data_IF_220902447353
#
_entry.id   IF_220902447353
#
_cell.length_a   1.000
_cell.length_b   1.000
_cell.length_c   1.000
_cell.angle_alpha   90.00
_cell.angle_beta   90.00
_cell.angle_gamma   90.00
#
_symmetry.space_group_name_H-M   'P 1'
#
loop_
_entity.id
_entity.type
_entity.pdbx_description
1 polymer ?
#
# COMPACT_ATOMS: atom_id res chain seq x y z
N UNK A 1 -2.89 20.44 9.66
CA UNK A 1 -2.28 19.63 8.87
C UNK A 1 -0.83 19.47 10.18
N UNK A 2 -0.66 18.59 10.14
CA UNK A 2 0.31 17.57 11.41
C UNK A 2 2.31 18.02 10.75
N UNK A 3 2.46 18.98 11.03
CA UNK A 3 3.90 19.83 10.36
C UNK A 3 5.04 19.26 11.77
N UNK A 4 5.91 18.42 11.51
CA UNK A 4 7.07 17.41 12.24
C UNK A 4 7.60 18.72 12.17
N UNK A 5 8.72 19.00 13.64
CA UNK A 5 9.96 19.96 13.18
C UNK A 5 11.16 18.99 12.23
N UNK A 6 11.18 19.96 11.68
CA UNK A 6 12.30 19.39 10.44
C UNK A 6 12.42 19.75 8.92
N UNK A 7 12.97 18.54 8.21
CA UNK A 7 12.58 19.20 6.61
C UNK A 7 11.90 19.15 6.36
N UNK A 8 11.50 19.66 5.12
CA UNK A 8 10.02 20.03 4.34
C UNK A 8 10.46 18.37 3.50
N UNK A 9 9.27 17.14 3.73
CA UNK A 9 9.61 15.73 3.40
C UNK A 9 8.49 15.78 2.32
N UNK A 10 9.13 15.74 1.23
CA UNK A 10 8.26 15.45 -0.29
C UNK A 10 8.10 14.01 -0.38
N UNK A 11 7.34 13.25 -0.99
CA UNK A 11 6.98 11.84 -1.29
C UNK A 11 6.60 11.97 -3.21
N UNK A 12 7.69 11.35 -4.04
CA UNK A 12 7.37 11.36 -5.44
C UNK A 12 6.51 9.88 -5.44
N UNK A 13 5.73 9.97 -6.64
CA UNK A 13 5.50 8.91 -7.43
C UNK A 13 6.55 8.26 -7.93
N UNK A 14 6.76 6.85 -8.26
CA UNK A 14 7.77 6.27 -8.97
C UNK A 14 7.62 6.92 -10.14
N UNK A 15 7.24 7.07 -11.34
CA UNK A 15 7.04 7.78 -12.22
C UNK A 15 7.43 9.28 -12.61
N UNK A 16 7.51 9.60 -11.32
CA UNK A 16 8.26 11.22 -11.49
C UNK A 16 9.71 11.08 -10.74
N UNK A 17 10.06 9.88 -10.10
CA UNK A 17 11.23 9.01 -9.59
C UNK A 17 12.30 8.70 -11.02
N UNK A 18 11.63 8.26 -11.62
CA UNK A 18 12.09 7.57 -12.67
C UNK A 18 12.82 8.75 -13.93
N UNK A 19 11.98 9.70 -14.12
CA UNK A 19 12.03 10.98 -14.89
C UNK A 19 13.31 12.00 -14.16
N UNK A 20 13.12 11.98 -12.64
CA UNK A 20 14.45 12.37 -11.60
C UNK A 20 15.50 11.75 -12.43
N UNK A 21 15.74 10.33 -11.88
CA UNK A 21 16.72 9.36 -12.40
C UNK A 21 17.46 9.64 -13.86
N UNK A 22 16.62 9.61 -14.91
CA UNK A 22 16.69 9.80 -16.45
C UNK A 22 17.56 11.21 -16.40
N UNK A 23 17.17 11.98 -15.51
CA UNK A 23 17.83 13.31 -15.95
C UNK A 23 18.64 13.87 -15.69
N UNK A 24 19.34 12.48 -14.31
CA UNK A 24 20.49 12.29 -13.50
C UNK A 24 21.44 11.88 -14.57
N UNK A 25 21.05 10.79 -15.07
CA UNK A 25 22.29 9.53 -15.83
C UNK A 25 22.29 10.76 -17.32
N UNK A 26 21.58 11.64 -17.66
CA UNK A 26 22.01 12.25 -19.19
C UNK A 26 22.85 13.08 -18.95
N UNK A 27 23.95 13.61 -19.40
CA UNK A 27 24.59 14.59 -20.02
C UNK A 27 24.20 15.68 -19.81
N UNK A 28 23.56 15.81 -20.70
CA UNK A 28 22.55 16.83 -20.86
C UNK A 28 21.79 18.12 -19.87
N UNK A 29 20.89 17.01 -19.10
CA UNK A 29 20.30 17.91 -18.54
C UNK A 29 20.86 17.39 -17.05
N UNK A 30 21.95 16.63 -16.23
CA UNK A 30 22.34 16.21 -14.76
C UNK A 30 22.62 17.87 -14.25
N UNK A 31 23.46 18.66 -15.28
CA UNK A 31 24.15 20.00 -14.37
C UNK A 31 22.72 20.74 -13.53
N UNK A 32 21.67 20.75 -14.56
CA UNK A 32 20.61 21.75 -14.44
C UNK A 32 19.71 20.88 -13.45
N UNK A 33 19.74 19.74 -13.68
CA UNK A 33 18.64 18.64 -12.19
C UNK A 33 19.41 19.34 -11.17
N UNK A 34 20.79 18.90 -10.75
CA UNK A 34 21.70 19.03 -9.92
C UNK A 34 21.60 20.68 -9.41
N UNK A 35 21.20 21.69 -9.67
CA UNK A 35 20.87 23.14 -9.36
C UNK A 35 19.92 22.59 -8.94
N UNK A 36 18.77 22.48 -9.31
CA UNK A 36 17.18 22.10 -9.08
C UNK A 36 17.20 21.49 -7.42
N UNK A 37 17.84 20.25 -7.66
CA UNK A 37 18.12 19.76 -5.91
C UNK A 37 18.66 20.53 -4.95
N UNK A 38 20.01 20.85 -5.30
CA UNK A 38 20.58 22.03 -4.47
C UNK A 38 19.54 23.09 -3.96
N UNK A 39 19.21 23.13 -5.20
CA UNK A 39 17.83 24.87 -4.66
C UNK A 39 16.38 24.31 -4.12
N UNK A 40 16.43 23.14 -4.06
CA UNK A 40 15.51 22.43 -3.20
C UNK A 40 15.58 22.28 -1.38
N UNK A 41 17.06 21.37 -1.71
CA UNK A 41 17.60 21.39 0.25
C UNK A 41 17.87 22.79 0.23
N UNK A 42 18.43 23.88 -0.08
CA UNK A 42 18.72 25.39 0.53
C UNK A 42 17.57 25.87 0.70
N UNK A 43 15.84 25.48 0.54
CA UNK A 43 14.95 25.89 1.36
C UNK A 43 14.45 25.07 1.95
N UNK A 44 15.28 23.60 2.67
CA UNK A 44 14.89 22.82 3.61
C UNK A 44 13.77 21.39 3.13
N UNK A 45 14.36 21.45 1.97
CA UNK A 45 13.32 20.50 1.14
C UNK A 45 13.82 18.70 1.58
N UNK A 46 13.94 17.92 1.49
CA UNK A 46 13.96 16.33 1.39
C UNK A 46 13.19 15.33 0.72
N UNK A 47 13.74 14.36 -0.11
CA UNK A 47 12.49 13.32 -1.00
C UNK A 47 12.92 12.27 -0.58
N UNK A 48 11.71 12.12 -0.04
CA UNK A 48 11.40 10.44 0.72
C UNK A 48 11.30 9.39 -0.51
N UNK A 49 12.20 8.57 0.02
CA UNK A 49 12.34 7.04 -0.41
C UNK A 49 11.56 6.32 0.25
N UNK A 50 10.98 5.03 -0.07
CA UNK A 50 10.21 3.97 0.43
C UNK A 50 10.57 2.84 0.11
N UNK A 51 10.64 1.74 0.22
CA UNK A 51 10.44 0.37 -0.35
C UNK A 51 9.33 0.18 -1.41
N UNK A 52 8.26 0.78 -1.16
CA UNK A 52 7.96 0.54 -2.79
C UNK A 52 8.72 1.22 -3.79
N UNK A 53 8.86 2.48 -3.87
CA UNK A 53 9.70 2.70 -4.56
C UNK A 53 10.73 1.77 -5.45
N UNK A 54 11.43 1.73 -4.38
CA UNK A 54 13.06 1.03 -4.82
C UNK A 54 12.10 -0.77 -5.50
N UNK A 55 11.35 -1.47 -5.36
CA UNK A 55 10.55 -2.33 -5.47
C UNK A 55 10.10 -2.05 -6.89
N UNK A 56 9.86 -0.95 -7.21
CA UNK A 56 8.99 -0.55 -8.79
C UNK A 56 10.36 0.05 -9.66
N UNK A 57 10.99 0.85 -9.11
CA UNK A 57 12.46 1.11 -9.69
C UNK A 57 13.21 -0.49 -10.01
N UNK A 58 13.16 -1.29 -9.80
CA UNK A 58 13.44 -2.33 -9.86
C UNK A 58 12.84 -3.34 -10.45
N UNK A 59 11.55 -2.79 -11.36
CA UNK A 59 10.95 -4.33 -12.35
C UNK A 59 11.00 -3.79 -13.39
N UNK A 60 12.18 -3.73 -14.30
CA UNK A 60 12.69 -3.02 -15.60
C UNK A 60 13.70 -4.93 -15.77
N UNK A 61 13.46 -5.19 -17.25
CA UNK A 61 13.36 -6.14 -17.84
C UNK A 61 14.99 -6.24 -17.67
N UNK A 62 16.15 -5.14 -18.52
CA UNK A 62 17.05 -5.07 -18.20
C UNK A 62 17.80 -5.15 -16.49
N UNK A 63 18.84 -5.91 -16.36
CA UNK A 63 19.18 -5.55 -14.44
C UNK A 63 20.45 -4.21 -15.09
N UNK A 64 21.13 -4.12 -16.28
CA UNK A 64 21.85 -3.24 -16.03
C UNK A 64 21.11 -1.82 -15.94
N UNK A 65 19.79 -1.27 -16.44
CA UNK A 65 19.01 -0.64 -16.04
C UNK A 65 18.75 -0.39 -14.90
N UNK A 66 18.53 -1.39 -13.92
CA UNK A 66 18.60 -1.17 -12.76
C UNK A 66 19.59 -0.54 -11.57
N UNK A 67 20.50 -1.41 -12.37
CA UNK A 67 22.06 -0.97 -11.58
C UNK A 67 22.10 0.68 -11.62
N UNK A 68 22.39 0.98 -13.01
CA UNK A 68 22.17 1.96 -13.65
C UNK A 68 21.34 3.15 -12.67
N UNK A 69 20.00 2.60 -12.44
CA UNK A 69 19.13 3.59 -11.80
C UNK A 69 19.29 3.71 -10.26
N UNK A 70 19.79 2.71 -9.90
CA UNK A 70 20.58 2.74 -8.35
C UNK A 70 21.73 3.63 -8.31
N UNK A 71 22.43 3.38 -8.89
CA UNK A 71 23.65 4.50 -8.90
C UNK A 71 23.05 5.71 -9.26
N UNK A 72 22.34 6.27 -9.61
CA UNK A 72 22.04 7.46 -10.20
C UNK A 72 21.36 8.37 -8.92
N UNK A 73 20.77 7.04 -7.78
CA UNK A 73 20.29 7.57 -6.44
C UNK A 73 21.24 8.36 -5.96
N UNK A 74 22.82 7.82 -5.98
CA UNK A 74 23.94 8.69 -5.26
C UNK A 74 24.16 9.80 -5.73
N UNK A 75 23.25 10.58 -6.36
CA UNK A 75 23.36 12.15 -6.96
C UNK A 75 22.47 12.98 -5.96
N UNK A 76 21.97 12.61 -5.47
CA UNK A 76 20.85 13.02 -4.57
C UNK A 76 20.98 13.33 -2.27
N UNK A 77 21.42 13.85 -2.42
CA UNK A 77 21.68 14.77 -1.50
C UNK A 77 20.66 16.19 -0.91
N UNK A 78 20.01 16.11 -0.26
CA UNK A 78 19.27 15.22 0.83
C UNK A 78 18.53 14.86 0.45
N UNK A 79 18.29 13.13 1.24
CA UNK A 79 17.11 12.23 0.88
C UNK A 79 16.73 11.79 2.63
N UNK A 80 14.93 11.49 2.56
CA UNK A 80 14.32 10.87 4.13
C UNK A 80 14.53 9.26 3.39
N UNK A 81 14.39 8.34 3.89
CA UNK A 81 13.76 7.21 4.09
C UNK A 81 12.68 7.31 5.12
N UNK A 82 12.09 6.29 5.18
CA UNK A 82 11.07 5.83 5.87
C UNK A 82 11.71 5.24 6.72
N UNK A 83 11.53 5.27 7.94
CA UNK A 83 11.79 4.53 9.34
C UNK A 83 11.83 2.56 9.24
N UNK A 84 12.44 2.14 9.00
CA UNK A 84 12.40 0.78 8.72
C UNK A 84 12.54 0.22 10.43
N UNK A 85 11.61 -0.31 11.30
CA UNK A 85 11.04 -1.18 12.72
C UNK A 85 11.13 -2.48 12.22
N UNK A 86 10.87 -2.91 11.27
CA UNK A 86 10.80 -4.29 10.60
C UNK A 86 11.81 -5.00 9.43
N UNK A 87 12.70 -3.70 9.22
CA UNK A 87 13.67 -3.95 8.13
C UNK A 87 15.26 -3.18 8.24
N UNK A 88 15.74 -3.99 8.14
CA UNK A 88 17.44 -3.23 7.94
C UNK A 88 17.60 -2.17 6.92
N UNK A 89 16.72 -1.38 6.68
CA UNK A 89 16.78 -0.67 5.04
C UNK A 89 15.81 0.18 5.45
N UNK A 90 15.62 0.83 3.80
CA UNK A 90 14.25 1.62 4.05
C UNK A 90 13.00 1.10 4.53
N UNK A 91 12.14 1.75 5.04
CA UNK A 91 10.59 1.20 5.34
C UNK A 91 9.76 1.05 4.55
N UNK A 92 8.55 0.34 5.12
CA UNK A 92 7.91 -0.14 3.66
C UNK A 92 6.59 0.70 4.44
N UNK A 93 5.18 0.03 3.84
CA UNK A 93 4.11 0.79 4.81
C UNK A 93 3.81 -0.40 5.94
N UNK A 94 4.52 -1.96 5.96
CA UNK A 94 4.61 -2.60 6.86
C UNK A 94 4.76 -1.81 8.46
N UNK A 95 6.14 -1.32 8.02
CA UNK A 95 6.84 -0.28 9.55
C UNK A 95 5.87 0.63 9.73
N UNK A 96 5.24 1.24 9.16
CA UNK A 96 4.28 2.43 9.63
C UNK A 96 3.03 1.60 10.01
N UNK A 97 2.36 0.51 9.59
CA UNK A 97 1.68 -0.05 10.24
C UNK A 97 2.23 -0.91 11.59
N UNK A 98 3.78 -0.97 12.16
CA UNK A 98 4.12 -1.06 13.00
C UNK A 98 4.51 -0.31 14.01
N UNK A 99 4.49 1.15 13.86
CA UNK A 99 4.55 2.42 14.38
C UNK A 99 3.14 2.57 14.73
N UNK A 100 2.21 2.83 14.21
CA UNK A 100 0.70 3.17 14.20
C UNK A 100 0.45 2.18 15.50
N UNK A 101 0.51 0.65 15.15
CA UNK A 101 0.67 -0.37 16.07
C UNK A 101 0.96 0.17 17.58
N UNK A 102 2.37 -0.34 17.71
CA UNK A 102 3.15 0.21 18.83
C UNK A 102 1.81 1.99 19.41
N UNK A 103 1.87 2.64 18.77
CA UNK A 103 0.90 4.03 19.02
C UNK A 103 -0.49 3.53 19.76
N UNK A 104 -0.77 2.98 18.80
CA UNK A 104 -2.27 2.21 19.32
C UNK A 104 -2.76 1.34 20.82
N UNK A 105 -1.50 1.00 20.77
CA UNK A 105 -1.33 -0.04 22.19
C UNK A 105 -0.61 0.86 23.03
N UNK A 106 -0.20 2.05 23.54
CA UNK A 106 0.15 3.14 24.04
C UNK A 106 -0.66 3.88 24.37
N UNK A 107 -1.50 4.26 23.35
CA UNK A 107 -2.88 5.10 23.26
C UNK A 107 -3.82 4.50 23.18
N UNK A 108 -4.71 3.50 24.14
CA UNK A 108 -5.57 2.72 23.60
C UNK A 108 -7.07 3.73 22.86
N UNK A 109 -6.94 4.79 23.58
CA UNK A 109 -8.46 5.63 23.39
C UNK A 109 -8.05 6.67 22.25
N UNK A 110 -7.14 6.61 21.34
CA UNK A 110 -6.65 7.35 20.86
C UNK A 110 -7.18 7.20 19.06
N UNK A 111 -8.19 8.30 18.95
CA UNK A 111 -7.82 7.96 17.47
C UNK A 111 -6.67 7.98 16.14
N UNK A 112 -7.26 8.19 15.33
CA UNK A 112 -6.08 8.19 14.42
C UNK A 112 -4.92 9.50 13.71
N UNK A 113 -5.93 10.57 14.20
CA UNK A 113 -5.30 12.00 13.84
C UNK A 113 -4.32 11.78 15.22
N UNK A 114 -4.71 11.84 16.00
CA UNK A 114 -3.73 11.27 17.54
C UNK A 114 -2.56 10.63 17.32
N UNK A 115 -2.92 9.14 16.73
CA UNK A 115 -1.89 8.15 16.41
C UNK A 115 -1.34 8.51 14.94
N UNK A 116 -1.51 9.06 14.25
CA UNK A 116 -0.63 9.81 13.24
C UNK A 116 0.58 10.63 13.40
N UNK A 117 -0.08 11.72 14.88
CA UNK A 117 0.70 13.20 15.30
C UNK A 117 1.81 12.23 16.22
N UNK A 118 1.10 11.03 16.57
CA UNK A 118 2.25 10.66 17.53
C UNK A 118 3.45 9.65 16.34
N UNK A 119 2.81 9.40 15.55
CA UNK A 119 4.32 8.60 14.91
C UNK A 119 5.03 9.50 13.82
N UNK A 120 3.84 10.84 13.19
CA UNK A 120 5.23 11.61 12.63
C UNK A 120 6.40 11.64 12.48
N UNK A 121 6.56 12.58 13.71
CA UNK A 121 8.35 12.31 14.25
C UNK A 121 9.19 11.35 13.82
N UNK A 122 8.50 10.04 13.84
CA UNK A 122 9.66 8.64 14.00
C UNK A 122 9.35 8.25 12.70
N UNK A 123 8.62 8.77 11.50
CA UNK A 123 7.98 7.95 10.65
C UNK A 123 9.30 7.83 9.12
N UNK A 124 9.57 9.17 9.33
CA UNK A 124 10.77 8.98 8.55
C UNK A 124 12.21 9.74 9.11
N UNK A 125 13.48 9.15 8.62
CA UNK A 125 14.80 9.44 8.80
C UNK A 125 15.59 9.89 7.80
N UNK A 126 16.50 10.57 8.36
CA UNK A 126 17.42 11.40 7.29
C UNK A 126 18.05 10.71 6.77
N UNK A 127 18.50 10.89 5.55
CA UNK A 127 19.35 9.32 4.60
C UNK A 127 19.70 10.52 3.53
N UNK A 128 21.21 9.74 2.84
CA UNK A 128 21.49 10.50 1.57
C UNK A 128 21.46 9.08 0.02
N UNK A 129 21.12 9.84 -1.64
CA UNK A 129 21.26 8.72 -2.22
C UNK A 129 22.30 8.44 -2.26
N UNK A 130 23.10 8.39 -1.53
CA UNK A 130 24.40 7.48 -1.63
C UNK A 130 24.16 6.23 -0.20
N UNK A 131 23.94 6.99 0.56
CA UNK A 131 23.32 5.59 1.63
C UNK A 131 22.43 4.59 0.54
N UNK A 132 21.55 5.21 0.26
CA UNK A 132 20.22 4.14 -0.77
C UNK A 132 20.87 3.62 -1.87
N UNK A 133 22.08 4.23 -2.48
CA UNK A 133 22.80 3.16 -3.55
C UNK A 133 23.76 1.92 -2.86
N UNK A 134 24.56 2.81 -2.16
CA UNK A 134 25.20 1.88 -1.07
C UNK A 134 24.69 0.32 -0.56
N UNK A 135 23.24 0.64 0.03
CA UNK A 135 22.26 -0.72 0.95
C UNK A 135 21.81 -1.16 -0.29
N UNK A 136 21.22 -0.72 -1.73
CA UNK A 136 20.57 -1.42 -2.16
C UNK A 136 21.87 -2.09 -3.81
N UNK A 137 22.89 -1.72 -4.23
CA UNK A 137 23.46 -2.32 -5.23
C UNK A 137 24.10 -4.03 -4.52
N UNK A 138 24.30 -3.79 -3.87
CA UNK A 138 24.65 -5.78 -2.79
C UNK A 138 23.55 -6.63 -3.36
N UNK A 139 22.42 -5.98 -3.24
CA UNK A 139 20.83 -6.88 -3.12
C UNK A 139 20.29 -6.34 -4.31
N UNK A 140 20.90 -5.75 -5.74
CA UNK A 140 20.48 -5.66 -6.59
C UNK A 140 19.82 -7.21 -7.35
N UNK A 141 20.68 -7.85 -7.35
CA UNK A 141 20.05 -9.34 -8.06
C UNK A 141 18.84 -10.07 -7.10
N UNK A 142 18.75 -10.14 -5.90
CA UNK A 142 17.61 -10.20 -5.13
C UNK A 142 16.53 -9.55 -5.29
N UNK A 143 16.87 -8.07 -5.57
CA UNK A 143 15.81 -7.35 -5.51
C UNK A 143 15.07 -7.15 -7.47
N UNK A 144 15.73 -7.53 -8.20
CA UNK A 144 15.65 -7.63 -9.35
C UNK A 144 14.61 -8.83 -9.71
N UNK A 145 15.11 -10.00 -9.04
CA UNK A 145 14.28 -11.02 -9.17
C UNK A 145 12.94 -11.07 -8.23
N UNK A 146 13.02 -10.47 -7.46
CA UNK A 146 12.12 -10.04 -6.58
C UNK A 146 10.53 -9.39 -7.42
N UNK A 147 11.16 -8.74 -8.27
CA UNK A 147 10.96 -7.66 -8.75
C UNK A 147 9.59 -7.66 -10.00
N UNK A 148 10.51 -8.97 -10.52
CA UNK A 148 9.83 -9.89 -11.89
C UNK A 148 9.20 -10.80 -11.20
N UNK A 149 9.30 -11.70 -10.20
CA UNK A 149 8.55 -12.34 -9.37
C UNK A 149 7.20 -11.31 -9.40
N UNK A 150 7.33 -10.84 -8.61
CA UNK A 150 6.27 -9.86 -7.93
C UNK A 150 5.29 -9.04 -8.36
N UNK A 151 5.55 -8.67 -9.51
CA UNK A 151 4.85 -8.39 -11.02
C UNK A 151 3.96 -9.12 -11.54
N UNK A 152 4.28 -10.13 -11.60
CA UNK A 152 3.17 -10.79 -11.98
C UNK A 152 1.94 -11.67 -11.26
N UNK A 153 2.23 -11.87 -9.38
CA UNK A 153 1.46 -12.04 -8.76
C UNK A 153 0.76 -10.83 -8.11
N UNK A 154 1.03 -9.44 -8.03
CA UNK A 154 0.68 -8.51 -7.96
C UNK A 154 -0.42 -7.94 -9.15
N UNK A 155 -0.03 -8.12 -9.77
CA UNK A 155 -1.33 -7.82 -11.28
C UNK A 155 -2.51 -9.07 -11.02
N UNK A 156 -2.25 -10.38 -10.95
CA UNK A 156 -3.17 -10.85 -10.82
C UNK A 156 -4.12 -10.51 -8.99
N UNK A 157 -4.02 -10.40 -8.15
CA UNK A 157 -4.10 -9.74 -7.17
C UNK A 157 -4.84 -8.46 -7.39
N UNK A 158 -4.47 -7.32 -8.00
CA UNK A 158 -5.20 -6.65 -8.52
C UNK A 158 -6.15 -7.37 -9.31
N UNK A 159 -6.30 -7.97 -10.20
CA UNK A 159 -7.13 -8.34 -11.01
C UNK A 159 -8.28 -9.02 -10.30
N UNK A 160 -8.23 -10.05 -9.68
CA UNK A 160 -8.84 -10.74 -8.48
C UNK A 160 -9.79 -9.91 -7.28
N UNK A 161 -9.11 -9.14 -6.90
CA UNK A 161 -9.67 -7.98 -6.33
C UNK A 161 -11.10 -6.86 -6.62
N UNK A 162 -10.70 -6.90 -7.79
CA UNK A 162 -11.76 -5.93 -8.59
C UNK A 162 -13.36 -6.77 -9.51
N UNK A 163 -12.97 -8.48 -9.06
CA UNK A 163 -13.66 -9.05 -9.89
C UNK A 163 -15.17 -8.95 -8.96
N UNK A 164 -16.55 -8.45 -10.11
CA UNK A 164 -17.87 -8.29 -9.44
C UNK A 164 -18.09 -9.90 -9.11
N UNK A 165 -17.43 -10.52 -9.81
CA UNK A 165 -17.99 -12.10 -9.14
C UNK A 165 -17.41 -12.70 -8.06
N UNK A 166 -16.93 -11.99 -7.24
CA UNK A 166 -16.13 -11.80 -5.81
C UNK A 166 -16.79 -11.37 -4.81
N UNK A 167 -17.74 -9.40 -5.39
CA UNK A 167 -18.33 -9.04 -4.69
C UNK A 167 -19.50 -9.15 -3.74
N UNK A 168 -19.27 -9.67 -2.56
CA UNK A 168 -20.14 -10.21 -1.53
C UNK A 168 -20.51 -9.17 -0.47
N UNK A 169 -20.54 -8.13 -0.35
CA UNK A 169 -19.89 -6.94 0.76
C UNK A 169 -21.58 -6.53 1.23
N UNK A 170 -22.40 -6.73 0.30
CA UNK A 170 -24.17 -6.49 0.57
C UNK A 170 -24.94 -7.53 1.14
N UNK A 171 -24.17 -8.97 1.52
CA UNK A 171 -24.36 -10.05 2.06
C UNK A 171 -24.41 -9.77 3.54
N UNK A 172 -26.14 -10.32 4.53
CA UNK A 172 -25.89 -9.75 5.46
C UNK A 172 -25.34 -11.52 6.17
N UNK A 173 -24.96 -10.97 7.14
CA UNK A 173 -24.66 -12.23 8.53
C UNK A 173 -25.56 -13.54 8.65
N UNK A 174 -25.44 -14.14 8.51
CA UNK A 174 -26.28 -15.68 8.72
C UNK A 174 -25.89 -16.65 9.74
N UNK A 175 -25.83 -16.36 11.07
CA UNK A 175 -25.08 -17.42 11.93
C UNK A 175 -25.68 -18.38 12.38
N UNK A 176 -26.98 -18.49 11.76
CA UNK A 176 -27.69 -19.99 11.60
C UNK A 176 -27.77 -20.67 10.07
N UNK A 177 -26.88 -20.24 9.18
CA UNK A 177 -26.62 -20.52 8.18
C UNK A 177 -25.85 -21.91 8.41
N UNK A 178 -26.56 -22.82 7.37
CA UNK A 178 -26.67 -24.37 7.06
C UNK A 178 -25.48 -24.64 6.14
N UNK A 179 -24.27 -25.73 6.88
CA UNK A 179 -23.20 -26.11 5.29
C UNK A 179 -24.39 -26.66 4.26
N UNK A 180 -23.98 -26.38 2.82
CA UNK A 180 -24.01 -26.73 1.87
C UNK A 180 -23.25 -28.23 1.78
N UNK A 181 -23.90 -28.99 0.70
CA UNK A 181 -23.34 -30.34 0.86
C UNK A 181 -22.43 -30.24 0.18
N UNK A 182 -21.05 -31.26 0.24
CA UNK A 182 -19.48 -30.48 -0.62
C UNK A 182 -19.37 -30.64 -1.70
N UNK A 183 -20.27 -31.96 -1.92
CA UNK A 183 -20.39 -31.64 -3.70
C UNK A 183 -21.31 -30.30 -4.22
N UNK A 184 -22.42 -29.71 -3.54
CA UNK A 184 -22.92 -28.78 -4.12
C UNK A 184 -22.21 -27.50 -3.99
N UNK A 185 -20.96 -27.84 -3.09
CA UNK A 185 -20.12 -26.35 -2.80
C UNK A 185 -18.81 -26.46 -3.73
N UNK A 186 -18.81 -27.49 -4.19
CA UNK A 186 -17.66 -27.69 -5.32
C UNK A 186 -17.62 -27.33 -6.51
N UNK A 187 -19.40 -27.90 -7.41
CA UNK A 187 -19.78 -27.42 -8.08
C UNK A 187 -20.35 -25.74 -8.03
N UNK A 188 -20.05 -25.43 -6.96
CA UNK A 188 -20.60 -23.50 -7.16
C UNK A 188 -18.99 -22.66 -7.25
N UNK A 189 -18.36 -23.53 -6.11
CA UNK A 189 -16.81 -23.41 -6.69
C UNK A 189 -16.49 -23.27 -8.08
N UNK A 190 -16.71 -24.34 -8.61
CA UNK A 190 -16.32 -24.01 -10.45
C UNK A 190 -16.93 -23.60 -10.73
N UNK A 191 -18.52 -22.96 -10.92
CA UNK A 191 -18.96 -22.60 -11.55
C UNK A 191 -18.67 -20.72 -11.29
N UNK A 192 -18.08 -20.41 -9.89
CA UNK A 192 -17.74 -19.37 -9.35
C UNK A 192 -16.30 -19.10 -10.22
N UNK A 193 -15.61 -20.33 -10.46
CA UNK A 193 -14.52 -20.18 -11.07
C UNK A 193 -14.22 -19.52 -12.91
N UNK A 194 -14.86 -20.39 -13.15
CA UNK A 194 -15.39 -20.09 -14.64
C UNK A 194 -15.88 -19.21 -15.15
N UNK A 195 -16.83 -17.95 -14.06
CA UNK A 195 -16.95 -16.93 -14.13
C UNK A 195 -16.08 -15.55 -13.79
N UNK A 196 -15.29 -15.91 -13.20
CA UNK A 196 -13.89 -15.23 -12.48
C UNK A 196 -12.87 -15.10 -13.92
N UNK A 197 -12.52 -16.46 -14.28
CA UNK A 197 -11.81 -16.63 -14.92
C UNK A 197 -12.14 -15.51 -16.81
N UNK A 198 -13.43 -15.89 -16.90
CA UNK A 198 -14.36 -15.11 -18.17
C UNK A 198 -14.24 -13.54 -17.61
N UNK A 199 -14.35 -13.17 -16.39
CA UNK A 199 -14.24 -11.73 -16.11
C UNK A 199 -12.81 -11.31 -15.69
N UNK A 200 -12.17 -11.86 -15.54
CA UNK A 200 -10.60 -11.29 -15.10
C UNK A 200 -9.54 -11.34 -16.89
N UNK A 201 -10.52 -12.61 -17.74
CA UNK A 201 -9.61 -12.29 -19.02
C UNK A 201 -10.14 -10.93 -19.41
N UNK A 202 -11.45 -10.62 -19.29
CA UNK A 202 -12.22 -9.45 -20.10
C UNK A 202 -11.43 -8.00 -19.82
N UNK A 203 -11.27 -8.34 -18.29
CA UNK A 203 -10.51 -6.94 -18.11
C UNK A 203 -8.86 -7.22 -17.50
N UNK A 204 -8.22 -7.89 -18.24
CA UNK A 204 -6.91 -8.30 -17.94
C UNK A 204 -6.18 -6.92 -18.60
N UNK A 205 -4.56 -6.82 -18.06
CA UNK A 205 -4.05 -5.68 -18.68
C UNK A 205 -3.42 -6.33 -20.02
N UNK A 206 -3.71 -5.77 -21.46
CA UNK A 206 -3.07 -6.35 -22.44
C UNK A 206 -1.54 -6.74 -22.70
N UNK A 207 -1.00 -6.75 -21.34
CA UNK A 207 0.50 -7.00 -21.52
C UNK A 207 0.54 -8.52 -20.94
N UNK A 208 -1.14 -8.79 -19.71
CA UNK A 208 -0.61 -10.26 -19.52
C UNK A 208 -1.28 -10.96 -20.32
N UNK A 209 -0.97 -11.99 -20.77
CA UNK A 209 -1.32 -13.52 -21.15
C UNK A 209 -2.72 -13.78 -20.68
N UNK A 210 -3.79 -13.82 -21.69
CA UNK A 210 -4.59 -15.10 -21.05
C UNK A 210 -4.81 -16.63 -20.10
N UNK A 211 -3.46 -17.26 -20.74
CA UNK A 211 -3.15 -18.13 -19.70
C UNK A 211 -2.87 -17.61 -17.91
N UNK A 212 -2.08 -16.54 -18.04
CA UNK A 212 -1.71 -15.90 -16.83
C UNK A 212 -2.74 -15.91 -15.88
N UNK A 213 -3.90 -15.54 -16.23
CA UNK A 213 -5.55 -14.84 -16.13
C UNK A 213 -5.76 -15.62 -15.69
N UNK A 214 -6.31 -17.34 -16.41
CA UNK A 214 -6.86 -18.21 -16.21
C UNK A 214 -5.85 -19.25 -15.11
N UNK A 215 -5.12 -19.03 -14.96
CA UNK A 215 -4.42 -20.21 -14.09
C UNK A 215 -4.39 -19.42 -12.95
N UNK A 216 -4.28 -18.01 -13.02
CA UNK A 216 -4.53 -17.11 -11.78
C UNK A 216 -5.79 -17.52 -11.00
N UNK A 217 -6.75 -17.72 -11.70
CA UNK A 217 -8.27 -17.88 -11.32
C UNK A 217 -8.59 -19.03 -11.17
N UNK A 218 -7.91 -19.92 -11.66
CA UNK A 218 -7.36 -21.59 -11.12
C UNK A 218 -7.05 -21.57 -9.71
N UNK A 219 -5.63 -20.83 -9.53
CA UNK A 219 -5.26 -21.06 -8.55
C UNK A 219 -6.26 -20.59 -7.26
N UNK A 220 -6.73 -19.64 -7.36
CA UNK A 220 -7.46 -18.92 -6.41
C UNK A 220 -8.55 -19.56 -5.82
N UNK A 221 -9.44 -20.19 -6.63
CA UNK A 221 -10.26 -21.28 -6.73
C UNK A 221 -9.72 -22.13 -5.93
N UNK A 222 -8.74 -23.27 -6.60
CA UNK A 222 -8.07 -24.39 -5.66
C UNK A 222 -8.03 -23.82 -4.09
N UNK A 223 -7.08 -22.88 -3.70
CA UNK A 223 -6.55 -22.39 -2.65
C UNK A 223 -8.31 -22.07 -1.50
N UNK A 224 -9.55 -21.58 -2.31
CA UNK A 224 -10.93 -21.23 -1.29
C UNK A 224 -11.10 -22.98 -1.45
N UNK A 225 -11.12 -23.86 -2.69
CA UNK A 225 -11.41 -25.18 -1.95
C UNK A 225 -10.72 -25.35 -0.74
N UNK A 226 -9.56 -25.74 -0.57
CA UNK A 226 -8.68 -26.28 0.57
C UNK A 226 -9.44 -25.54 1.91
N UNK A 227 -9.93 -24.40 1.83
CA UNK A 227 -10.67 -23.35 3.07
C UNK A 227 -12.00 -23.82 3.00
N UNK A 228 -12.31 -24.49 2.39
CA UNK A 228 -13.91 -24.91 2.58
C UNK A 228 -13.71 -26.52 3.29
N UNK A 229 -13.00 -27.22 2.99
CA UNK A 229 -12.92 -29.00 3.18
C UNK A 229 -12.19 -28.34 5.08
N UNK A 230 -11.25 -27.41 5.17
CA UNK A 230 -11.10 -27.45 6.69
C UNK A 230 -12.54 -26.55 7.38
N UNK A 231 -13.37 -25.46 6.67
CA UNK A 231 -14.50 -25.61 7.40
C UNK A 231 -15.76 -26.28 7.28
N UNK A 232 -15.82 -27.07 6.79
CA UNK A 232 -16.49 -28.33 7.18
C UNK A 232 -16.26 -29.27 8.09
N UNK A 233 -15.20 -29.34 8.64
CA UNK A 233 -14.92 -29.95 9.59
C UNK A 233 -15.36 -29.82 11.15
N UNK A 234 -16.01 -28.44 11.19
CA UNK A 234 -16.23 -27.71 12.34
C UNK A 234 -17.26 -27.50 13.20
N UNK A 235 -18.17 -28.41 11.87
CA UNK A 235 -19.82 -28.45 12.32
C UNK A 235 -20.32 -27.10 12.61
N UNK A 236 -20.21 -26.26 12.59
CA UNK A 236 -20.50 -25.08 12.39
C UNK A 236 -19.94 -23.89 11.24
N UNK A 237 -20.04 -23.50 10.43
CA UNK A 237 -19.80 -22.96 9.19
C UNK A 237 -19.26 -21.37 9.63
N UNK A 238 -20.57 -21.00 10.08
CA UNK A 238 -20.30 -19.39 10.98
C UNK A 238 -19.07 -19.47 11.92
N UNK A 239 -19.12 -20.37 12.76
CA UNK A 239 -18.05 -20.17 13.71
C UNK A 239 -16.35 -20.96 13.12
N UNK A 240 -16.43 -21.44 12.08
CA UNK A 240 -15.07 -22.02 11.55
C UNK A 240 -14.89 -20.55 10.53
N UNK A 241 -16.01 -19.43 10.10
CA UNK A 241 -15.26 -18.59 8.94
C UNK A 241 -14.93 -17.41 10.20
N UNK A 242 -15.39 -18.04 11.41
CA UNK A 242 -14.93 -16.31 12.49
C UNK A 242 -13.72 -16.78 13.01
N UNK A 243 -13.50 -17.87 13.49
CA UNK A 243 -12.26 -18.76 13.98
C UNK A 243 -11.24 -18.23 12.86
N UNK A 244 -11.53 -18.44 11.14
CA UNK A 244 -10.35 -17.99 10.49
C UNK A 244 -10.02 -16.81 10.20
N UNK A 245 -10.72 -16.16 10.20
CA UNK A 245 -11.36 -14.47 10.23
C UNK A 245 -10.23 -13.83 11.07
N UNK A 246 -9.63 -14.85 12.43
CA UNK A 246 -9.51 -14.23 13.49
C UNK A 246 -10.56 -13.45 14.43
N UNK A 247 -11.77 -13.29 14.01
CA UNK A 247 -13.16 -12.41 14.92
C UNK A 247 -13.83 -13.58 15.76
N UNK A 248 -13.91 -12.95 17.04
CA UNK A 248 -14.89 -13.31 18.18
C UNK A 248 -16.48 -13.36 17.83
N UNK A 249 -17.09 -14.50 18.05
CA UNK A 249 -18.63 -14.02 17.85
C UNK A 249 -19.03 -12.46 18.99
N UNK A 250 -18.31 -12.46 19.94
CA UNK A 250 -18.63 -10.84 20.60
C UNK A 250 -18.76 -10.10 19.53
N UNK A 251 -17.48 -10.02 18.84
CA UNK A 251 -17.19 -8.80 18.06
C UNK A 251 -18.08 -8.96 16.45
N UNK A 252 -18.43 -9.55 16.43
CA UNK A 252 -19.38 -10.05 14.89
C UNK A 252 -20.77 -9.79 15.64
N UNK A 253 -21.00 -9.72 16.87
CA UNK A 253 -22.51 -9.26 17.14
C UNK A 253 -23.26 -8.12 16.80
N UNK A 254 -22.53 -7.17 17.01
CA UNK A 254 -22.81 -5.60 16.27
C UNK A 254 -22.60 -5.68 14.49
N UNK A 255 -22.22 -6.51 13.83
CA UNK A 255 -21.71 -6.48 12.35
C UNK A 255 -23.06 -7.09 11.63
N UNK A 256 -23.43 -6.06 10.49
CA UNK A 256 -24.56 -6.20 9.70
C UNK A 256 -24.11 -7.13 8.87
N UNK A 257 -23.01 -7.23 8.24
CA UNK A 257 -22.58 -7.55 6.93
C UNK A 257 -21.75 -8.04 6.55
N UNK A 258 -21.27 -9.23 5.92
CA UNK A 258 -19.96 -9.69 5.75
C UNK A 258 -18.85 -9.26 5.52
N UNK A 259 -18.91 -8.15 4.54
CA UNK A 259 -18.01 -7.29 4.34
C UNK A 259 -17.41 -6.84 5.91
N UNK A 260 -17.89 -6.77 6.77
CA UNK A 260 -17.75 -6.14 8.19
C UNK A 260 -16.53 -7.00 8.73
N UNK A 261 -16.72 -8.54 8.61
CA UNK A 261 -16.33 -9.70 9.37
C UNK A 261 -15.19 -9.21 8.65
N UNK A 262 -15.23 -9.29 7.42
CA UNK A 262 -13.95 -9.29 6.18
C UNK A 262 -12.91 -8.56 6.36
N UNK A 263 -13.31 -7.01 6.67
CA UNK A 263 -12.32 -5.94 6.55
C UNK A 263 -11.49 -6.29 8.27
N UNK A 264 -12.77 -6.69 9.30
CA UNK A 264 -11.72 -6.81 10.29
C UNK A 264 -10.70 -8.08 10.45
N UNK A 265 -11.04 -8.80 9.93
CA UNK A 265 -10.10 -10.13 9.40
C UNK A 265 -9.00 -9.93 8.62
N UNK A 266 -8.88 -9.30 7.59
CA UNK A 266 -8.46 -8.17 6.83
C UNK A 266 -7.24 -7.26 7.35
N UNK A 267 -7.75 -6.25 8.44
CA UNK A 267 -6.80 -5.65 9.25
C UNK A 267 -6.28 -6.48 10.29
N UNK A 268 -6.92 -7.66 10.82
CA UNK A 268 -5.70 -8.75 11.65
C UNK A 268 -4.84 -9.28 10.92
N UNK A 269 -4.83 -9.66 9.45
CA UNK A 269 -4.19 -10.61 8.46
C UNK A 269 -2.81 -9.10 8.37
N UNK A 270 -3.62 -8.05 8.38
CA UNK A 270 -1.97 -6.73 8.08
C UNK A 270 -1.13 -6.73 9.13
N UNK A 271 -1.75 -6.87 10.53
CA UNK A 271 -1.10 -7.16 11.76
C UNK A 271 -0.26 -7.55 12.12
N UNK A 272 -0.60 -9.27 11.62
CA UNK A 272 0.30 -10.63 11.76
C UNK A 272 1.45 -10.33 11.33
N UNK A 273 2.44 -9.59 10.45
CA UNK A 273 3.75 -9.69 10.19
C UNK A 273 4.00 -8.48 11.41
N UNK A 274 4.20 -7.48 11.46
CA UNK A 274 4.67 -6.75 11.99
C UNK A 274 4.31 -7.00 13.87
N UNK A 275 3.42 -7.70 13.62
CA UNK A 275 3.25 -8.00 15.29
C UNK A 275 3.91 -9.16 15.96
N UNK A 276 4.45 -10.14 15.06
CA UNK A 276 5.20 -11.02 15.04
C UNK A 276 6.72 -10.44 15.05
N UNK A 277 7.29 -9.34 14.18
CA UNK A 277 8.44 -8.73 14.30
C UNK A 277 8.69 -7.92 15.45
N UNK A 278 7.38 -7.63 16.10
CA UNK A 278 8.07 -6.89 17.47
C UNK A 278 7.34 -8.04 18.75
N UNK A 279 7.23 -9.25 18.72
CA UNK A 279 7.43 -10.21 19.58
C UNK A 279 5.48 -9.79 20.38
N UNK A 280 4.55 -9.37 19.49
CA UNK A 280 3.38 -8.81 20.18
C UNK A 280 2.67 -10.14 20.48
N UNK A 281 1.71 -10.20 21.45
CA UNK A 281 0.81 -11.33 21.48
C UNK A 281 -0.61 -11.11 20.59
N UNK A 282 -1.05 -12.14 20.47
CA UNK A 282 -2.91 -12.20 20.03
C UNK A 282 -3.94 -11.59 20.60
N UNK A 283 -3.29 -11.39 22.30
CA UNK A 283 -4.09 -10.51 22.92
C UNK A 283 -3.92 -9.09 22.51
N UNK A 284 -3.18 -8.72 22.98
CA UNK A 284 -2.80 -7.36 22.67
C UNK A 284 -2.74 -6.90 21.09
N UNK A 285 -3.00 -7.33 19.82
CA UNK A 285 -3.27 -7.39 19.21
C UNK A 285 -5.04 -7.07 18.93
N UNK A 286 -5.97 -7.52 20.08
CA UNK A 286 -7.21 -7.77 20.23
C UNK A 286 -7.56 -6.08 21.52
N UNK A 287 -6.30 -5.24 21.42
CA UNK A 287 -6.52 -3.99 22.53
C UNK A 287 -6.39 -3.03 21.14
N UNK A 288 -6.27 -3.13 19.85
CA UNK A 288 -6.10 -1.87 19.12
C UNK A 288 -7.48 -2.03 18.12
N UNK A 289 -7.92 -1.22 17.72
CA UNK A 289 -9.30 -0.95 16.85
C UNK A 289 -8.94 -0.67 15.24
N UNK A 290 -9.61 -1.15 14.61
CA UNK A 290 -8.82 -0.71 12.89
C UNK A 290 -9.08 0.77 12.84
N UNK A 291 -9.87 2.25 13.42
CA UNK A 291 -10.55 2.92 13.34
C UNK A 291 -9.14 4.04 13.99
N UNK A 292 -8.31 3.55 14.67
CA UNK A 292 -7.25 3.73 15.26
C UNK A 292 -5.89 4.55 14.20
N UNK A 293 -5.80 3.56 13.03
CA UNK A 293 -4.48 3.43 11.85
C UNK A 293 -4.96 4.06 10.73
N UNK A 294 -4.43 5.27 10.54
CA UNK A 294 -4.19 5.87 9.00
C UNK A 294 -4.02 5.01 8.45
N UNK A 295 -3.08 4.51 8.28
CA UNK A 295 -2.52 3.35 6.75
C UNK A 295 -4.00 2.65 6.82
N UNK A 296 -4.60 2.05 7.59
CA UNK A 296 -5.67 1.05 7.78
C UNK A 296 -6.98 1.94 6.71
N UNK A 297 -7.41 3.14 7.10
CA UNK A 297 -8.71 4.23 7.30
C UNK A 297 -8.37 4.83 5.71
N UNK A 298 -7.24 4.88 5.02
CA UNK A 298 -6.49 4.92 3.80
C UNK A 298 -6.48 3.73 2.62
N UNK A 299 -6.66 2.93 3.23
CA UNK A 299 -6.73 1.67 2.55
C UNK A 299 -7.96 1.19 2.63
N UNK A 300 -9.07 0.97 3.16
CA UNK A 300 -10.46 0.81 3.37
C UNK A 300 -11.13 1.91 1.94
N UNK A 301 -10.99 3.44 2.56
CA UNK A 301 -11.22 4.36 1.79
C UNK A 301 -10.87 4.13 0.41
N UNK A 302 -9.69 3.56 0.03
CA UNK A 302 -9.08 3.57 -1.41
C UNK A 302 -9.88 2.77 -2.35
N UNK A 303 -10.21 1.84 -1.70
CA UNK A 303 -10.63 0.17 -2.00
C UNK A 303 -11.77 0.42 -2.49
N UNK A 304 -12.91 1.03 -1.75
CA UNK A 304 -14.13 1.80 -1.48
C UNK A 304 -14.40 2.38 -2.75
N UNK A 305 -13.63 3.50 -3.04
CA UNK A 305 -14.23 4.97 -3.51
C UNK A 305 -13.35 5.27 -4.36
N UNK A 306 -12.21 4.26 -4.85
CA UNK A 306 -11.19 4.42 -6.28
C UNK A 306 -12.42 4.30 -7.60
N UNK A 307 -11.77 4.83 -8.69
CA UNK A 307 -12.60 4.57 -10.24
C UNK A 307 -11.85 2.83 -10.35
N UNK A 308 -13.37 1.99 -10.70
CA UNK A 308 -13.40 0.95 -11.00
C UNK A 308 -12.99 1.13 -12.66
N UNK A 309 -11.49 0.82 -12.80
CA UNK A 309 -10.95 1.18 -14.47
C UNK A 309 -12.09 -0.56 -14.79
N UNK A 310 -12.26 0.18 -16.50
CA UNK A 310 -12.56 -1.04 -17.45
C UNK A 310 -11.32 -2.13 -17.65
N UNK A 311 -10.36 -1.84 -17.78
CA UNK A 311 -9.58 -2.67 -17.38
C UNK A 311 -7.97 -2.62 -16.24
N UNK A 312 -7.88 -4.01 -15.52
CA UNK A 312 -6.36 -3.34 -14.28
C UNK A 312 -6.04 -3.00 -15.03
N UNK A 313 -4.64 -1.75 -14.33
CA UNK A 313 -3.60 -1.64 -14.31
C UNK A 313 -2.64 -2.28 -13.35
N UNK A 314 -1.75 -3.13 -13.24
CA UNK A 314 -0.92 -3.63 -11.82
C UNK A 314 -0.32 -2.82 -11.34
N UNK A 315 -0.77 -1.20 -11.29
CA UNK A 315 -0.09 -0.45 -10.24
C UNK A 315 -1.04 -0.06 -9.50
N UNK A 316 -2.56 -0.32 -9.44
CA UNK A 316 -3.58 0.11 -8.75
C UNK A 316 -3.11 -0.46 -7.22
N UNK A 317 -2.08 -1.37 -6.49
CA UNK A 317 -2.18 -1.92 -5.49
C UNK A 317 -0.83 -1.01 -4.63
N UNK A 318 -0.16 -0.62 -5.68
CA UNK A 318 1.23 0.11 -5.48
C UNK A 318 0.85 2.00 -5.20
N UNK A 319 -0.19 2.46 -6.19
CA UNK A 319 -0.70 3.52 -5.82
C UNK A 319 -1.65 3.58 -3.99
N UNK A 320 -1.94 2.76 -3.75
CA UNK A 320 -2.59 2.35 -2.16
C UNK A 320 -1.62 2.49 -1.31
N UNK A 321 -0.51 1.93 -1.70
CA UNK A 321 0.79 1.95 -0.55
C UNK A 321 1.31 3.03 -0.17
N UNK A 322 1.60 4.12 -1.97
CA UNK A 322 1.68 4.99 -1.96
C UNK A 322 1.04 6.11 -0.76
N UNK A 323 0.08 6.00 -0.93
CA UNK A 323 -1.26 6.76 -0.43
C UNK A 323 -0.69 6.76 1.05
N UNK A 324 -0.91 5.45 1.20
CA UNK A 324 -0.48 5.14 3.40
C UNK A 324 0.45 6.00 3.71
N UNK A 325 1.48 6.88 3.21
CA UNK A 325 2.92 7.41 3.24
C UNK A 325 2.04 9.02 3.62
N UNK A 326 0.95 9.22 2.73
CA UNK A 326 0.43 10.65 3.06
C UNK A 326 0.21 11.64 4.61
N UNK A 327 -0.13 10.78 5.59
CA UNK A 327 -0.03 11.29 6.65
C UNK A 327 1.45 11.94 7.37
N UNK A 328 2.66 11.09 6.69
CA UNK A 328 3.67 11.05 6.85
C UNK A 328 4.62 11.86 6.15
N UNK A 329 4.18 12.92 5.41
CA UNK A 329 4.82 13.73 4.53
C UNK A 329 4.39 14.98 4.36
N UNK A 330 5.13 16.08 4.05
CA UNK A 330 4.15 17.21 3.62
C UNK A 330 3.67 17.14 2.71
N UNK A 331 4.73 16.21 1.80
CA UNK A 331 3.54 16.87 0.38
C UNK A 331 4.19 14.95 -0.02
N UNK A 332 2.89 14.94 -0.84
CA UNK A 332 2.62 13.62 -1.82
C UNK A 332 2.36 13.72 -3.25
N UNK A 333 3.19 13.49 -3.76
CA UNK A 333 2.98 14.10 -5.58
C UNK A 333 2.01 12.74 -6.26
N UNK A 334 1.70 12.67 -6.80
CA UNK A 334 0.88 11.46 -7.86
C UNK A 334 0.40 11.68 -8.90
N UNK A 335 0.40 10.90 -9.63
CA UNK A 335 -0.34 10.69 -11.24
C UNK A 335 -1.91 11.72 -11.28
N UNK A 336 -2.19 11.73 -12.40
CA UNK A 336 -3.31 12.72 -12.71
C UNK A 336 -4.61 11.46 -12.31
N UNK A 337 -4.51 10.06 -12.19
CA UNK A 337 -5.27 9.48 -11.78
C UNK A 337 -5.63 8.95 -10.38
N UNK A 338 -4.49 8.54 -10.34
CA UNK A 338 -4.28 8.92 -8.35
C UNK A 338 -5.20 9.80 -7.40
N UNK A 339 -4.74 11.53 -7.88
CA UNK A 339 -5.04 12.30 -7.49
C UNK A 339 -6.55 12.25 -7.78
N UNK A 340 -7.08 11.83 -8.93
CA UNK A 340 -8.54 11.81 -8.97
C UNK A 340 -9.18 10.42 -8.31
N UNK A 341 -8.79 9.75 -7.78
CA UNK A 341 -8.90 8.84 -7.01
C UNK A 341 -9.21 9.26 -5.55
N UNK A 342 -8.13 10.31 -5.00
CA UNK A 342 -7.94 11.22 -3.85
C UNK A 342 -9.15 12.44 -3.61
N UNK A 343 -9.33 12.65 -4.86
CA UNK A 343 -10.43 13.69 -4.99
C UNK A 343 -11.69 12.96 -4.45
N UNK A 344 -11.65 11.78 -4.68
CA UNK A 344 -13.21 11.26 -4.56
C UNK A 344 -13.28 10.35 -3.09
N UNK A 345 -12.27 10.41 -2.57
CA UNK A 345 -12.01 9.90 -1.11
C UNK A 345 -12.53 11.23 -0.05
N UNK A 346 -11.73 12.27 -0.70
CA UNK A 346 -11.68 13.12 0.32
C UNK A 346 -12.89 13.52 0.21
N UNK A 347 -14.46 13.34 -0.69
CA UNK A 347 -15.60 13.92 -1.07
C UNK A 347 -16.18 12.76 -0.51
N UNK A 348 -15.90 11.88 -0.50
CA UNK A 348 -17.23 10.73 0.36
C UNK A 348 -16.25 10.02 1.88
N UNK A 349 -15.66 10.12 2.15
CA UNK A 349 -14.92 9.56 3.81
C UNK A 349 -14.09 10.95 4.12
N UNK A 350 -14.78 11.91 4.71
CA UNK A 350 -14.05 12.82 5.74
C UNK A 350 -13.07 12.82 6.62
N UNK A 351 -13.83 11.49 7.27
CA UNK A 351 -12.63 10.87 8.60
C UNK A 351 -11.33 10.29 7.71
N UNK A 352 -11.03 10.28 6.36
CA UNK A 352 -9.78 9.68 5.42
C UNK A 352 -9.41 10.73 5.19
N UNK A 353 -10.34 11.78 4.76
CA UNK A 353 -9.80 12.86 4.00
C UNK A 353 -8.59 13.77 4.65
N UNK A 354 -8.53 13.90 6.17
CA UNK A 354 -7.82 14.95 7.12
C UNK A 354 -6.26 13.87 6.66
N UNK A 355 -5.84 12.96 6.02
CA UNK A 355 -4.60 12.21 6.33
C UNK A 355 -4.06 12.64 4.65
N UNK A 356 -5.08 12.64 4.26
CA UNK A 356 -4.93 13.07 2.78
C UNK A 356 -4.45 14.60 2.23
N UNK A 357 -4.55 14.87 2.74
CA UNK A 357 -4.42 16.57 2.30
C UNK A 357 -3.34 17.64 1.73
N UNK A 358 -2.60 16.85 2.01
CA UNK A 358 -0.57 16.53 1.46
C UNK A 358 -0.42 16.19 -0.08
N UNK A 359 -1.48 15.31 -0.28
CA UNK A 359 -1.30 14.60 -1.54
C UNK A 359 -1.88 15.60 -2.90
N UNK A 360 -0.48 15.88 -3.69
CA UNK A 360 -0.68 16.93 -4.85
C UNK A 360 -0.86 16.36 -6.01
N UNK A 361 -1.15 17.04 -7.56
CA UNK A 361 -0.86 16.55 -8.73
C UNK A 361 0.67 16.96 -9.18
N UNK A 362 1.10 16.14 -9.64
CA UNK A 362 2.25 16.88 -10.36
C UNK A 362 3.01 15.92 -12.06
N UNK A 363 3.32 16.74 -12.77
CA UNK A 363 3.56 16.91 -13.63
C UNK A 363 5.09 15.88 -14.37
N UNK A 364 6.16 16.75 -13.23
CA UNK A 364 7.24 16.56 -12.88
C UNK A 364 7.48 16.64 -11.42
N UNK A 365 8.65 16.23 -11.22
CA UNK A 365 9.32 16.47 -10.10
C UNK A 365 9.78 17.81 -9.84
N UNK A 366 9.50 18.86 -10.40
CA UNK A 366 9.92 20.46 -10.25
C UNK A 366 8.48 21.12 -9.45
N UNK A 367 7.43 20.11 -9.68
CA UNK A 367 6.38 21.12 -8.79
C UNK A 367 6.97 20.68 -7.08
N UNK A 368 7.72 19.83 -6.79
CA UNK A 368 8.15 19.77 -5.51
C UNK A 368 9.11 21.19 -5.18
N UNK A 369 9.63 21.70 -6.11
CA UNK A 369 10.76 22.81 -5.54
C UNK A 369 9.75 24.23 -5.06
N UNK A 370 8.84 24.08 -5.82
CA UNK A 370 8.18 25.46 -6.19
C UNK A 370 7.11 25.63 -4.93
N UNK A 371 6.54 24.06 -4.36
CA UNK A 371 5.79 23.78 -3.00
C UNK A 371 6.95 24.24 -2.05
N UNK A 372 8.01 23.70 -1.62
CA UNK A 372 9.44 24.12 -0.58
C UNK A 372 9.22 25.21 -0.86
N UNK A 373 9.46 26.16 -1.34
CA UNK A 373 10.01 27.68 -1.47
C UNK A 373 8.34 28.34 -0.97
N UNK A 374 7.21 28.10 -1.49
CA UNK A 374 6.04 28.54 -0.58
C UNK A 374 5.87 27.78 0.83
N UNK A 375 5.77 27.11 1.33
CA UNK A 375 6.13 26.54 2.55
C UNK A 375 7.27 27.24 3.07
N UNK A 376 8.67 27.87 3.25
CA UNK A 376 9.74 28.56 3.55
C UNK A 376 9.72 29.46 3.87
N UNK A 377 8.43 30.32 2.66
CA UNK A 377 7.91 31.57 2.73
C UNK A 377 7.06 31.98 3.66
N UNK A 378 6.28 31.09 4.16
CA UNK A 378 5.24 30.86 5.26
C UNK A 378 5.62 30.73 6.34
N UNK A 379 6.95 30.08 6.92
CA UNK A 379 7.18 30.08 7.94
C UNK A 379 8.36 31.12 8.40
N UNK A 380 8.69 32.12 7.33
CA UNK A 380 9.33 33.62 7.75
C UNK A 380 8.73 34.70 7.64
N UNK A 381 7.60 34.90 7.59
CA UNK A 381 6.46 35.84 7.86
C UNK A 381 5.51 35.93 8.66
#
# INVERSE_FOLDING_TARGET
>A
MLTAPGPFVVCLDTAHWVGLIAALRSAKTRAGTQVRLAAFEAVGGSLALTFHHIVELAQHENRDEVEARFRALGYIAPMCALSGITSDGPGSVLDLIAQELLAALESPDAEAEAIAAAVWPGAVEPASGADFSDWLLPQLDILHWHAAKGTARSRNVSLLSQAAALDRSKEKLMPNARALPTAEVKANLFALGKRLAAEVVQRRDPRASESEAVDGAAQFIRELMGDVEGIADHGNVWEALLARANVSAQEAAGMRYISEVADLGHFRKQLEIPARHLGLTNDELRRVRPEQFPTWLIHLAYTKHRQVAARTQGSDLGDMHLLCHAPYMDALFVDKRTHENVRRIRQKDPRTAVFLQSVQRAGSWDAALDLARTAAASVSG
#
